data_IF_785977408312
#
_entry.id   IF_785977408312
#
_cell.length_a   1.000
_cell.length_b   1.000
_cell.length_c   1.000
_cell.angle_alpha   90.00
_cell.angle_beta   90.00
_cell.angle_gamma   90.00
#
_symmetry.space_group_name_H-M   'P 1'
#
loop_
_entity.id
_entity.type
_entity.pdbx_description
1 polymer ?
#
# COMPACT_ATOMS: atom_id res chain seq x y z
N UNK A 1 -18.79 -3.22 -20.18
CA UNK A 1 -20.21 -3.15 -19.12
C UNK A 1 -19.71 -1.90 -17.98
N UNK A 2 -18.75 -1.43 -17.72
CA UNK A 2 -19.22 -0.01 -16.66
C UNK A 2 -19.67 0.98 -17.30
N UNK A 3 -19.29 1.50 -18.92
CA UNK A 3 -20.26 2.04 -19.74
C UNK A 3 -21.91 2.34 -19.40
N UNK A 4 -22.38 0.94 -19.71
CA UNK A 4 -23.60 0.74 -19.90
C UNK A 4 -24.48 0.44 -18.62
N UNK A 5 -23.42 0.59 -17.56
CA UNK A 5 -24.25 0.10 -15.76
C UNK A 5 -24.80 -0.98 -15.94
N UNK A 6 -23.90 -2.01 -16.27
CA UNK A 6 -24.77 -3.15 -16.55
C UNK A 6 -24.17 -4.06 -15.44
N UNK A 7 -24.57 -4.26 -14.20
CA UNK A 7 -24.25 -5.03 -13.62
C UNK A 7 -23.65 -6.33 -13.73
N UNK A 8 -22.22 -7.26 -13.32
CA UNK A 8 -21.68 -8.10 -13.17
C UNK A 8 -22.23 -9.24 -12.26
N UNK A 9 -22.58 -10.49 -12.17
CA UNK A 9 -22.70 -10.83 -11.19
C UNK A 9 -21.50 -12.33 -11.06
N UNK A 10 -20.85 -12.34 -9.84
CA UNK A 10 -19.50 -13.54 -10.06
C UNK A 10 -20.06 -14.86 -9.04
N UNK A 11 -20.37 -15.90 -9.75
CA UNK A 11 -20.90 -17.08 -9.13
C UNK A 11 -19.66 -18.34 -8.82
N UNK A 12 -20.09 -19.16 -7.81
CA UNK A 12 -19.20 -20.28 -7.46
C UNK A 12 -19.72 -21.57 -8.66
N UNK A 13 -18.59 -21.64 -9.23
CA UNK A 13 -19.22 -22.83 -10.04
C UNK A 13 -19.59 -24.39 -9.35
N UNK A 14 -19.51 -24.47 -8.35
CA UNK A 14 -19.25 -25.67 -7.73
C UNK A 14 -20.69 -25.22 -7.01
N UNK A 15 -21.14 -24.64 -6.56
CA UNK A 15 -21.83 -24.04 -5.90
C UNK A 15 -22.87 -22.99 -6.73
N UNK A 16 -23.33 -22.92 -7.49
CA UNK A 16 -24.29 -21.21 -7.93
C UNK A 16 -25.55 -20.98 -7.37
N UNK A 17 -25.94 -21.89 -6.54
CA UNK A 17 -26.89 -21.74 -5.62
C UNK A 17 -26.80 -20.67 -4.89
N UNK A 18 -25.12 -20.46 -4.44
CA UNK A 18 -25.38 -19.27 -3.69
C UNK A 18 -25.24 -17.82 -4.20
N UNK A 19 -25.85 -16.92 -3.60
CA UNK A 19 -25.87 -15.82 -4.67
C UNK A 19 -24.55 -14.47 -5.01
N UNK A 20 -23.88 -15.45 -5.24
CA UNK A 20 -22.56 -14.91 -5.43
C UNK A 20 -22.09 -13.39 -5.07
N UNK A 21 -21.18 -12.89 -5.96
CA UNK A 21 -20.92 -11.39 -5.71
C UNK A 21 -21.41 -10.56 -7.07
N UNK A 22 -22.27 -9.25 -6.77
CA UNK A 22 -22.75 -8.40 -7.65
C UNK A 22 -22.19 -7.53 -7.85
N UNK A 23 -21.15 -7.06 -8.86
CA UNK A 23 -20.44 -5.77 -9.07
C UNK A 23 -21.26 -4.68 -9.85
N UNK A 24 -21.75 -3.40 -9.38
CA UNK A 24 -21.95 -2.33 -9.77
C UNK A 24 -21.62 -1.16 -9.99
N UNK A 25 -21.69 -0.17 -10.31
CA UNK A 25 -21.19 1.02 -10.17
C UNK A 25 -21.59 1.69 -8.97
N UNK A 26 -22.80 2.13 -8.92
CA UNK A 26 -23.69 2.50 -7.30
C UNK A 26 -24.39 1.52 -6.30
N UNK A 27 -23.56 1.25 -5.42
CA UNK A 27 -24.88 0.52 -4.39
C UNK A 27 -25.74 1.48 -3.50
N UNK A 28 -26.79 1.11 -3.84
CA UNK A 28 -27.89 2.03 -3.40
C UNK A 28 -28.12 1.88 -1.33
N UNK A 29 -27.75 0.67 -1.77
CA UNK A 29 -27.82 0.17 0.04
C UNK A 29 -27.06 0.41 0.39
N UNK A 30 -26.13 0.89 0.60
CA UNK A 30 -25.01 1.23 1.44
C UNK A 30 -25.17 0.36 2.85
N UNK A 31 -23.51 -0.34 2.75
CA UNK A 31 -23.67 -1.44 4.35
C UNK A 31 -23.31 -0.40 5.50
N UNK A 32 -23.84 -0.63 6.30
CA UNK A 32 -23.26 -0.15 7.63
C UNK A 32 -21.77 -0.65 8.02
N UNK A 33 -21.43 -1.44 7.14
CA UNK A 33 -19.97 -1.99 7.25
C UNK A 33 -18.60 -0.82 7.02
N UNK A 34 -18.14 -0.12 7.67
CA UNK A 34 -16.99 0.98 7.59
C UNK A 34 -15.86 0.38 6.53
N UNK A 35 -15.90 -1.03 6.35
CA UNK A 35 -14.50 -1.92 5.91
C UNK A 35 -14.96 -2.76 4.61
N UNK A 36 -14.48 -2.62 3.79
CA UNK A 36 -15.66 -3.32 2.70
C UNK A 36 -14.84 -4.62 1.74
N UNK A 37 -12.83 -4.20 2.35
CA UNK A 37 -12.57 -5.44 1.91
C UNK A 37 -11.09 -5.18 2.12
N UNK A 38 -10.34 -5.98 2.05
CA UNK A 38 -9.27 -5.95 2.25
C UNK A 38 -8.24 -7.10 1.76
N UNK A 39 -7.28 -6.17 1.09
CA UNK A 39 -6.10 -6.89 0.57
C UNK A 39 -4.49 -6.68 1.04
N UNK A 40 -3.67 -7.74 0.46
CA UNK A 40 -2.46 -7.90 0.77
C UNK A 40 -1.50 -8.33 0.23
N UNK A 41 -0.21 -7.97 0.06
CA UNK A 41 0.65 -8.74 -0.83
C UNK A 41 1.99 -8.60 -0.26
N UNK A 42 2.68 -9.97 0.39
CA UNK A 42 4.25 -9.83 1.13
C UNK A 42 5.37 -9.55 0.02
N UNK A 43 6.45 -10.01 0.47
CA UNK A 43 7.76 -9.41 -0.16
C UNK A 43 8.21 -8.33 -1.17
N UNK A 44 8.06 -7.35 -0.50
CA UNK A 44 8.50 -5.76 -0.87
C UNK A 44 9.76 -5.82 -0.12
N UNK A 45 10.36 -4.62 -1.19
CA UNK A 45 11.49 -4.18 -0.39
C UNK A 45 11.38 -2.92 -0.56
N UNK A 46 11.79 -2.05 0.68
CA UNK A 46 11.95 -0.53 0.86
C UNK A 46 13.23 0.05 0.42
N UNK A 47 13.11 0.90 -0.46
CA UNK A 47 14.61 1.61 -0.78
C UNK A 47 14.54 3.07 -0.16
N UNK A 48 14.88 3.22 1.09
CA UNK A 48 14.78 4.74 2.09
C UNK A 48 15.77 5.55 1.53
N UNK A 49 15.57 6.52 0.96
CA UNK A 49 16.46 7.84 0.80
C UNK A 49 16.81 8.73 1.47
N UNK A 50 17.47 9.20 2.25
CA UNK A 50 17.46 10.04 3.37
C UNK A 50 18.68 11.27 2.52
N UNK A 51 17.84 12.62 2.45
CA UNK A 51 18.82 14.07 1.76
C UNK A 51 18.73 14.94 2.78
N UNK A 52 19.29 15.66 3.61
CA UNK A 52 19.23 17.07 4.00
C UNK A 52 19.11 18.05 3.12
N UNK A 53 17.93 18.55 4.02
CA UNK A 53 17.17 19.77 2.79
C UNK A 53 16.73 19.23 1.86
N UNK A 54 16.40 18.03 1.12
CA UNK A 54 15.55 17.61 0.38
C UNK A 54 14.52 18.03 -0.41
N UNK A 55 13.64 19.30 0.71
CA UNK A 55 12.61 19.80 0.39
C UNK A 55 13.21 21.11 -0.99
N UNK A 56 14.14 21.32 -0.59
CA UNK A 56 14.91 23.03 -1.28
C UNK A 56 15.18 22.55 -2.68
N UNK A 57 15.31 20.99 -2.82
CA UNK A 57 15.96 20.54 -4.62
C UNK A 57 15.32 20.19 -5.04
N UNK A 58 14.60 20.73 -5.91
CA UNK A 58 13.85 20.40 -7.31
C UNK A 58 14.42 19.01 -8.08
N UNK A 59 13.82 18.14 -8.31
CA UNK A 59 13.82 16.88 -9.16
C UNK A 59 14.74 15.84 -8.50
N UNK A 60 14.91 15.84 -7.27
CA UNK A 60 15.21 15.05 -6.84
C UNK A 60 14.67 13.61 -6.90
N UNK A 61 13.44 13.42 -6.73
CA UNK A 61 12.18 12.27 -6.48
C UNK A 61 12.14 11.74 -8.24
N UNK A 62 12.38 12.81 -9.21
CA UNK A 62 12.48 12.34 -10.50
C UNK A 62 13.21 11.55 -11.18
N UNK A 63 14.85 12.28 -10.62
CA UNK A 63 16.02 11.31 -10.60
C UNK A 63 16.14 10.00 -9.96
N UNK A 64 15.82 10.14 -9.03
CA UNK A 64 15.60 8.24 -8.52
C UNK A 64 14.55 6.94 -9.41
N UNK A 65 13.49 8.21 -9.74
CA UNK A 65 12.02 7.23 -10.78
C UNK A 65 12.74 6.96 -11.96
N UNK A 66 13.84 7.92 -12.28
CA UNK A 66 14.88 7.79 -13.66
C UNK A 66 15.37 6.57 -13.65
N UNK A 67 16.00 6.11 -12.31
CA UNK A 67 16.91 5.21 -12.32
C UNK A 67 15.81 4.03 -12.41
N UNK A 68 14.85 3.83 -11.26
CA UNK A 68 13.99 3.00 -11.37
C UNK A 68 13.32 2.19 -13.43
N UNK A 69 13.37 3.37 -14.25
CA UNK A 69 12.97 3.49 -15.27
C UNK A 69 14.03 2.30 -16.32
N UNK A 70 14.99 2.97 -15.92
CA UNK A 70 16.51 2.53 -16.46
C UNK A 70 16.43 1.08 -16.31
N UNK A 71 16.30 0.30 -14.84
CA UNK A 71 16.31 -0.66 -14.73
C UNK A 71 15.03 -1.65 -14.90
N UNK A 72 14.07 -0.76 -15.69
CA UNK A 72 12.26 -1.35 -15.85
C UNK A 72 11.88 -2.27 -14.41
N UNK A 73 11.90 -1.53 -13.13
CA UNK A 73 10.90 -1.82 -12.45
C UNK A 73 10.04 -1.15 -12.21
N UNK A 74 8.75 -1.77 -11.28
CA UNK A 74 7.76 -1.35 -11.80
C UNK A 74 7.93 -0.88 -10.07
N UNK A 75 7.33 0.13 -9.70
CA UNK A 75 7.03 1.03 -8.20
C UNK A 75 5.46 1.08 -7.96
N UNK A 76 5.71 0.46 -6.91
CA UNK A 76 4.45 0.17 -6.19
C UNK A 76 3.56 1.27 -4.86
N UNK A 77 4.51 1.86 -4.46
CA UNK A 77 4.22 2.96 -3.62
C UNK A 77 5.75 4.08 -3.47
N UNK A 78 5.26 5.46 -3.55
CA UNK A 78 6.19 6.41 -2.57
C UNK A 78 5.94 7.15 -1.65
N UNK A 79 6.26 6.49 -0.35
CA UNK A 79 5.83 7.65 0.74
C UNK A 79 6.57 8.81 0.94
N UNK A 80 6.71 9.73 1.08
CA UNK A 80 7.79 10.81 1.14
C UNK A 80 7.40 11.30 2.45
N UNK A 81 8.15 12.39 2.84
CA UNK A 81 8.54 13.19 4.10
C UNK A 81 9.22 14.13 3.83
N UNK A 82 9.86 15.11 5.01
CA UNK A 82 10.57 16.30 4.45
C UNK A 82 11.94 16.14 4.29
N UNK A 83 12.74 15.65 4.72
CA UNK A 83 14.09 14.91 4.48
C UNK A 83 14.18 13.75 3.74
N UNK A 84 13.53 12.96 3.21
CA UNK A 84 12.95 11.57 3.07
C UNK A 84 11.96 10.90 2.25
N UNK A 85 12.50 10.48 1.13
CA UNK A 85 11.51 9.15 0.43
C UNK A 85 11.73 8.29 0.08
N UNK A 86 10.69 7.29 0.41
CA UNK A 86 11.18 5.76 0.00
C UNK A 86 10.66 5.39 -1.27
N UNK A 87 11.39 4.24 -2.10
CA UNK A 87 10.57 3.65 -3.12
C UNK A 87 10.12 2.32 -2.82
N UNK A 88 9.10 1.71 -2.70
CA UNK A 88 8.76 0.29 -2.68
C UNK A 88 8.72 -0.24 -4.15
N UNK A 89 8.97 -1.18 -4.04
CA UNK A 89 9.15 -2.19 -5.45
C UNK A 89 9.09 -3.70 -4.83
N UNK A 90 8.60 -4.75 -5.46
CA UNK A 90 8.61 -6.47 -5.28
C UNK A 90 10.06 -6.89 -5.56
N UNK A 91 10.81 -7.38 -3.95
CA UNK A 91 11.75 -8.00 -3.93
C UNK A 91 12.35 -8.98 -4.78
N UNK A 92 10.98 -9.53 -5.39
CA UNK A 92 11.94 -10.32 -6.72
C UNK A 92 11.71 -9.95 -7.75
N UNK A 93 11.82 -8.88 -8.04
CA UNK A 93 11.90 -8.24 -9.01
C UNK A 93 13.59 -7.03 -8.82
N UNK A 94 14.15 -7.26 -7.89
CA UNK A 94 15.17 -6.37 -7.46
C UNK A 94 16.19 -6.84 -6.69
N UNK A 95 16.02 -8.11 -6.68
CA UNK A 95 16.94 -9.43 -5.78
C UNK A 95 18.61 -9.40 -6.58
N UNK A 96 18.23 -9.39 -7.62
CA UNK A 96 19.64 -9.35 -8.44
C UNK A 96 20.47 -8.10 -8.83
N UNK A 97 19.90 -7.16 -8.39
CA UNK A 97 20.29 -5.74 -8.77
C UNK A 97 19.97 -4.60 -8.33
N UNK A 98 19.39 -4.65 -6.99
CA UNK A 98 19.23 -3.68 -5.91
C UNK A 98 20.59 -2.65 -5.82
N UNK A 99 21.85 -3.65 -5.41
CA UNK A 99 22.96 -2.52 -5.03
C UNK A 99 23.47 -1.46 -6.27
N UNK A 100 23.47 -2.38 -7.05
CA UNK A 100 23.49 -1.64 -8.66
C UNK A 100 22.90 -0.39 -8.57
N UNK A 101 21.56 -0.52 -8.33
CA UNK A 101 20.45 0.40 -8.67
C UNK A 101 20.27 1.69 -7.61
N UNK A 102 21.13 0.81 -6.47
CA UNK A 102 21.17 1.77 -5.35
C UNK A 102 22.47 2.64 -5.49
N UNK A 103 23.11 2.33 -5.68
CA UNK A 103 24.32 3.08 -6.09
C UNK A 103 24.60 4.34 -6.87
N UNK A 104 23.74 3.88 -7.98
CA UNK A 104 23.10 5.10 -9.04
C UNK A 104 22.32 5.68 -8.31
N UNK A 105 21.48 5.40 -8.06
CA UNK A 105 20.24 6.36 -7.13
C UNK A 105 21.43 7.40 -6.03
N UNK A 106 21.89 6.79 -5.39
CA UNK A 106 23.07 7.03 -4.59
C UNK A 106 23.73 8.75 -5.11
N UNK A 107 24.35 8.20 -6.15
CA UNK A 107 25.49 9.58 -7.31
C UNK A 107 23.80 10.10 -7.65
N UNK A 108 22.93 9.86 -8.82
CA UNK A 108 22.16 10.58 -9.16
C UNK A 108 21.80 11.84 -8.19
N UNK A 109 20.49 11.33 -7.00
CA UNK A 109 20.05 12.12 -6.13
C UNK A 109 21.11 12.95 -5.13
N UNK A 110 22.51 12.37 -5.30
CA UNK A 110 23.25 13.22 -3.99
C UNK A 110 22.93 12.76 -2.74
N UNK A 111 22.29 11.49 -2.59
CA UNK A 111 21.60 11.14 -1.52
C UNK A 111 22.97 11.11 -0.19
N UNK A 112 22.65 11.59 1.34
CA UNK A 112 22.86 11.22 2.38
C UNK A 112 23.49 10.15 2.75
N UNK A 113 22.30 9.31 2.42
CA UNK A 113 22.09 8.07 3.41
C UNK A 113 20.92 7.43 2.21
N UNK A 114 21.08 5.89 1.58
CA UNK A 114 20.15 5.04 1.38
C UNK A 114 20.07 4.20 2.41
N UNK A 115 18.95 3.57 3.01
CA UNK A 115 18.27 2.04 3.48
C UNK A 115 17.76 1.15 2.71
N UNK A 116 17.85 0.00 2.65
CA UNK A 116 17.25 -1.31 2.01
C UNK A 116 17.04 -1.64 3.00
N UNK A 117 15.35 -1.80 2.97
CA UNK A 117 14.71 -2.39 4.12
C UNK A 117 13.91 -3.64 3.56
N UNK A 118 14.38 -5.12 3.52
CA UNK A 118 13.54 -5.99 2.84
C UNK A 118 12.35 -7.02 3.59
N UNK A 119 11.67 -7.74 3.36
CA UNK A 119 10.64 -8.36 4.63
C UNK A 119 9.16 -7.47 4.73
N UNK A 120 9.27 -6.37 4.07
CA UNK A 120 7.73 -5.93 4.01
C UNK A 120 6.15 -6.47 3.07
N UNK A 121 5.66 -6.50 4.12
CA UNK A 121 4.12 -6.24 3.68
C UNK A 121 3.51 -5.45 3.30
N UNK A 122 2.17 -5.00 2.25
CA UNK A 122 1.70 -4.21 2.32
C UNK A 122 0.24 -4.60 2.11
N UNK A 123 -0.73 -4.27 3.10
CA UNK A 123 -1.98 -4.08 3.55
C UNK A 123 -2.78 -3.25 3.03
N UNK A 124 -3.61 -2.58 2.13
CA UNK A 124 -5.22 -2.33 1.70
C UNK A 124 -5.39 -2.74 2.84
N UNK A 125 -6.72 -1.77 3.53
CA UNK A 125 -8.20 -1.59 4.02
C UNK A 125 -8.81 -0.66 3.32
N UNK A 126 -9.76 -1.45 3.04
CA UNK A 126 -11.16 -0.29 1.82
C UNK A 126 -12.12 -0.41 2.26
N UNK A 127 -12.75 0.72 2.08
CA UNK A 127 -13.74 1.01 3.06
C UNK A 127 -14.26 2.47 2.13
N UNK A 128 -15.70 2.19 1.81
CA UNK A 128 -16.51 3.61 1.25
C UNK A 128 -16.52 4.26 2.76
N UNK A 129 -16.72 6.12 1.83
CA UNK A 129 -16.51 6.93 2.81
C UNK A 129 -15.57 6.85 3.86
N UNK A 130 -14.41 5.71 3.68
CA UNK A 130 -13.56 6.47 4.47
C UNK A 130 -12.78 7.84 5.41
N UNK A 131 -12.73 8.22 3.93
CA UNK A 131 -12.20 10.03 3.96
C UNK A 131 -13.16 10.59 4.61
N UNK A 132 -14.74 10.68 4.45
CA UNK A 132 -15.52 11.40 4.95
C UNK A 132 -15.85 11.08 6.48
N UNK A 133 -15.38 9.80 7.10
CA UNK A 133 -15.55 9.38 9.02
C UNK A 133 -14.54 9.85 9.60
N UNK A 134 -14.18 11.01 10.35
CA UNK A 134 -13.57 10.96 11.50
C UNK A 134 -13.43 9.80 11.96
N UNK A 135 -11.97 9.71 12.74
CA UNK A 135 -11.80 8.14 13.34
C UNK A 135 -11.32 6.70 12.95
N UNK A 136 -11.55 6.75 11.65
CA UNK A 136 -11.31 5.39 10.91
C UNK A 136 -10.18 4.94 11.39
N UNK A 137 -8.90 6.31 10.70
CA UNK A 137 -7.97 6.04 10.82
C UNK A 137 -7.68 5.54 12.30
N UNK A 138 -7.99 6.77 13.06
CA UNK A 138 -7.47 6.35 14.68
C UNK A 138 -7.76 4.73 15.44
N UNK A 139 -9.02 4.56 14.85
CA UNK A 139 -9.84 3.19 15.49
C UNK A 139 -8.43 1.82 14.68
N UNK A 140 -7.94 2.29 13.55
CA UNK A 140 -7.08 1.32 12.63
C UNK A 140 -5.72 1.29 13.02
N UNK A 141 -5.50 2.43 13.24
CA UNK A 141 -4.29 2.37 14.11
C UNK A 141 -4.39 1.77 15.33
N UNK A 142 -5.32 2.29 16.48
CA UNK A 142 -5.17 1.51 17.57
C UNK A 142 -5.79 -0.13 17.98
N UNK A 143 -6.15 -0.67 16.92
CA UNK A 143 -6.27 -1.96 16.94
C UNK A 143 -4.99 -2.88 16.20
N UNK A 144 -4.02 -2.38 15.69
CA UNK A 144 -2.87 -2.31 15.21
C UNK A 144 -2.22 -2.91 16.52
N UNK A 145 -2.10 -1.63 17.30
CA UNK A 145 -1.00 -1.45 18.08
C UNK A 145 -1.33 -2.41 19.51
N UNK A 146 -2.91 -2.20 19.76
CA UNK A 146 -3.19 -3.11 20.48
C UNK A 146 -2.91 -4.78 20.70
N UNK A 147 -2.74 -5.42 19.52
CA UNK A 147 -2.40 -6.19 19.45
C UNK A 147 -0.90 -6.42 18.70
N UNK A 148 -0.27 -5.40 19.19
CA UNK A 148 1.95 -5.24 18.65
C UNK A 148 1.83 -5.46 17.30
N UNK A 149 1.26 -5.58 16.44
CA UNK A 149 1.40 -5.27 15.00
C UNK A 149 2.47 -3.46 15.15
N UNK A 150 3.57 -3.69 14.29
CA UNK A 150 4.16 -2.47 14.49
C UNK A 150 4.39 -2.37 12.99
N UNK A 151 3.63 -0.89 12.93
CA UNK A 151 3.34 -0.42 11.55
C UNK A 151 4.42 0.34 10.98
N UNK A 152 5.07 -0.17 9.98
CA UNK A 152 6.62 0.22 9.55
C UNK A 152 6.06 1.30 8.42
N UNK A 153 5.31 1.30 7.59
CA UNK A 153 4.72 2.86 6.50
C UNK A 153 3.31 2.76 6.56
N UNK A 154 2.64 4.11 6.47
CA UNK A 154 1.21 4.26 6.41
C UNK A 154 1.25 5.22 4.51
N UNK A 155 0.23 4.77 4.27
CA UNK A 155 0.10 5.70 3.36
C UNK A 155 -1.56 5.96 2.94
N UNK A 156 -2.03 7.31 2.56
CA UNK A 156 -3.31 6.89 2.48
C UNK A 156 -3.45 8.67 1.51
N UNK A 157 -4.20 8.33 0.10
CA UNK A 157 -4.23 9.46 -0.63
C UNK A 157 -5.80 10.46 -0.36
N UNK A 158 -5.62 11.52 -1.22
CA UNK A 158 -6.96 12.31 -0.59
C UNK A 158 -7.98 12.30 -1.11
N UNK A 159 -8.29 11.30 -2.11
CA UNK A 159 -9.42 10.84 -2.77
C UNK A 159 -9.04 8.91 -2.36
N UNK A 160 -8.61 8.56 -2.16
CA UNK A 160 -8.52 7.33 -1.69
C UNK A 160 -9.56 7.04 -0.83
N UNK A 161 -9.91 5.75 -1.26
CA UNK A 161 -11.40 4.71 -0.45
C UNK A 161 -10.40 3.46 0.49
N UNK A 162 -9.53 3.92 0.31
CA UNK A 162 -8.09 3.02 1.19
C UNK A 162 -7.01 3.63 2.07
N UNK A 163 -6.74 2.80 3.23
CA UNK A 163 -5.88 2.85 4.10
C UNK A 163 -4.52 1.83 3.85
N UNK A 164 -3.48 2.10 3.52
CA UNK A 164 -1.92 1.15 3.11
C UNK A 164 -1.31 1.33 4.38
N UNK A 165 -1.19 -0.02 4.93
CA UNK A 165 0.04 0.01 6.30
C UNK A 165 1.19 -1.46 5.29
N UNK A 166 2.34 -0.78 5.85
CA UNK A 166 3.32 -1.46 5.31
C UNK A 166 3.87 -2.30 6.75
N UNK A 167 3.92 -3.71 6.86
CA UNK A 167 4.31 -4.36 8.52
C UNK A 167 5.48 -5.66 7.93
N UNK A 168 6.33 -6.05 8.84
CA UNK A 168 6.63 -6.70 8.47
C UNK A 168 6.35 -7.99 7.93
N UNK A 169 6.82 -9.23 7.12
CA UNK A 169 6.45 -10.33 6.25
C UNK A 169 5.67 -10.89 7.70
N UNK A 170 6.69 -11.31 8.44
CA UNK A 170 6.00 -12.36 9.80
C UNK A 170 4.68 -11.54 10.51
N UNK A 171 4.44 -10.71 10.69
CA UNK A 171 3.10 -9.93 10.91
C UNK A 171 1.95 -9.73 9.98
N UNK A 172 2.45 -10.52 8.77
CA UNK A 172 1.05 -9.86 7.57
C UNK A 172 0.00 -10.56 8.05
N UNK A 173 -0.54 -11.63 8.37
CA UNK A 173 -1.48 -12.96 8.18
C UNK A 173 -2.01 -12.55 9.87
N UNK A 174 -1.17 -12.26 10.55
CA UNK A 174 -1.85 -11.39 11.63
C UNK A 174 -2.71 -10.14 11.65
N UNK A 175 -2.22 -9.66 10.77
CA UNK A 175 -2.44 -7.97 10.50
C UNK A 175 -3.74 -7.87 9.85
N UNK A 176 -3.66 -8.67 8.70
CA UNK A 176 -5.16 -9.34 7.97
C UNK A 176 -6.51 -9.96 9.31
N UNK A 177 -6.40 -10.58 9.86
CA UNK A 177 -7.03 -11.34 10.75
C UNK A 177 -7.63 -10.63 11.78
N UNK A 178 -6.08 -9.63 12.35
CA UNK A 178 -6.33 -8.40 13.54
C UNK A 178 -7.73 -7.15 12.57
N UNK A 179 -7.64 -6.90 11.66
CA UNK A 179 -8.11 -6.11 10.52
C UNK A 179 -9.79 -6.69 10.11
N UNK A 180 -9.64 -8.18 9.88
CA UNK A 180 -11.08 -8.41 9.60
C UNK A 180 -12.13 -8.81 10.70
N UNK A 181 -11.38 -9.05 11.81
CA UNK A 181 -12.56 -9.67 12.97
C UNK A 181 -12.78 -8.52 13.99
N UNK A 182 -11.96 -6.65 13.56
CA UNK A 182 -12.49 -5.97 14.19
C UNK A 182 -13.33 -5.00 13.33
N UNK A 183 -13.42 -5.28 12.27
CA UNK A 183 -14.27 -4.16 11.30
C UNK A 183 -15.01 -4.74 9.92
N UNK A 184 -15.05 -6.32 10.08
CA UNK A 184 -15.71 -6.65 8.91
C UNK A 184 -16.50 -7.49 9.71
N UNK A 185 -16.45 -8.39 10.92
CA UNK A 185 -17.33 -8.75 11.73
C UNK A 185 -18.25 -8.42 12.34
#
# INVERSE_FOLDING_TARGET
VKEKNIPINILNTNHPEEGGTIIVEKDDHPSEQMITGIAGKKNFTVIAIYKNHMSDEVGIIRRALEICENYRISIEHIPSGIDSFSIVVNSEDVKDIIYDMVGDMKKACNADEIKIIDNISLIATVGRQMMYRPGISGKLFAVLGKNNINIRMIAQGTDEMNIIVGVENKDYEKTVETIYNNFVV
#
